data_IF_178976535028
#
_entry.id   IF_178976535028
#
_cell.length_a   1.000
_cell.length_b   1.000
_cell.length_c   1.000
_cell.angle_alpha   90.00
_cell.angle_beta   90.00
_cell.angle_gamma   90.00
#
_symmetry.space_group_name_H-M   'P 1'
#
loop_
_entity.id
_entity.type
_entity.pdbx_description
1 polymer ?
#
# COMPACT_ATOMS: atom_id res chain seq x y z
N UNK A 1 13.49 -51.11 13.69
CA UNK A 1 12.58 -52.40 14.57
C UNK A 1 11.53 -52.51 12.98
N UNK A 2 11.15 -52.64 12.10
CA UNK A 2 10.50 -54.03 12.05
C UNK A 2 9.04 -54.26 12.85
N UNK A 3 8.31 -54.11 11.30
CA UNK A 3 8.09 -55.08 10.35
C UNK A 3 5.81 -55.27 10.82
N UNK A 4 5.59 -55.86 10.25
CA UNK A 4 5.43 -56.66 9.09
C UNK A 4 4.42 -56.81 8.35
N UNK A 5 4.56 -57.18 7.06
CA UNK A 5 3.45 -57.80 5.81
C UNK A 5 2.39 -58.89 6.81
N UNK A 6 0.96 -59.52 6.18
CA UNK A 6 0.80 -60.28 5.68
C UNK A 6 -0.42 -60.00 4.41
N UNK A 7 0.21 -60.89 2.99
CA UNK A 7 -0.55 -61.94 2.22
C UNK A 7 -1.56 -62.44 2.83
N UNK A 8 -2.59 -62.99 2.50
CA UNK A 8 -3.02 -64.41 2.00
C UNK A 8 -4.00 -64.00 0.62
N UNK A 9 -3.42 -65.37 -0.10
CA UNK A 9 -4.04 -65.67 -1.27
C UNK A 9 -5.62 -66.52 -1.66
N UNK A 10 -6.24 -66.72 -2.75
CA UNK A 10 -6.60 -68.03 -3.14
C UNK A 10 -7.69 -69.20 -2.89
N UNK A 11 -8.54 -69.05 -3.51
CA UNK A 11 -8.89 -70.34 -3.91
C UNK A 11 -10.08 -70.19 -5.19
N UNK A 12 -9.59 -70.67 -6.31
CA UNK A 12 -10.95 -71.10 -7.27
C UNK A 12 -11.54 -72.32 -7.25
N UNK A 13 -12.43 -72.31 -7.48
CA UNK A 13 -13.26 -73.70 -8.47
C UNK A 13 -14.27 -73.92 -9.77
N UNK A 14 -14.05 -74.15 -10.87
CA UNK A 14 -14.60 -74.37 -11.52
C UNK A 14 -16.12 -75.03 -11.48
N UNK A 15 -17.31 -75.33 -12.21
CA UNK A 15 -17.75 -76.80 -12.69
C UNK A 15 -18.64 -76.56 -13.79
N UNK A 16 -19.05 -76.93 -15.09
CA UNK A 16 -19.22 -76.67 -16.54
C UNK A 16 -20.52 -77.51 -16.05
N UNK A 17 -21.60 -77.44 -17.01
CA UNK A 17 -22.35 -78.20 -18.15
C UNK A 17 -23.29 -77.91 -19.43
N UNK A 18 -23.27 -77.23 -20.48
CA UNK A 18 -24.76 -77.63 -21.04
C UNK A 18 -24.78 -78.68 -21.52
N UNK A 19 -25.99 -78.95 -22.48
CA UNK A 19 -26.47 -77.87 -23.59
C UNK A 19 -28.23 -78.35 -23.63
N UNK A 20 -28.85 -77.83 -24.38
CA UNK A 20 -29.96 -78.31 -25.32
C UNK A 20 -30.85 -77.23 -25.90
N UNK A 21 -30.51 -77.08 -27.41
CA UNK A 21 -31.67 -76.22 -28.14
C UNK A 21 -32.81 -77.28 -28.35
N UNK A 22 -33.89 -76.38 -28.43
CA UNK A 22 -34.30 -76.40 -30.15
C UNK A 22 -35.34 -75.57 -30.51
N UNK A 23 -34.75 -75.01 -31.96
CA UNK A 23 -35.94 -74.77 -32.73
C UNK A 23 -36.67 -73.38 -32.76
N UNK A 24 -36.52 -72.53 -33.72
CA UNK A 24 -37.50 -71.64 -34.56
C UNK A 24 -39.01 -71.20 -34.39
N UNK A 25 -38.91 -69.74 -34.41
CA UNK A 25 -40.19 -69.32 -35.31
C UNK A 25 -40.00 -67.68 -35.36
N UNK A 26 -39.39 -67.47 -36.66
CA UNK A 26 -39.62 -65.99 -37.05
C UNK A 26 -41.11 -64.86 -36.57
N UNK A 27 -40.89 -63.86 -36.20
CA UNK A 27 -41.67 -63.20 -36.33
C UNK A 27 -41.48 -62.06 -36.61
N UNK A 28 -40.93 -61.23 -37.75
CA UNK A 28 -40.52 -59.69 -37.65
C UNK A 28 -41.95 -59.30 -37.68
N UNK A 29 -41.40 -58.77 -36.25
CA UNK A 29 -41.98 -57.27 -35.40
C UNK A 29 -41.15 -56.03 -35.81
N UNK A 30 -41.59 -55.13 -36.17
CA UNK A 30 -41.11 -53.64 -36.57
C UNK A 30 -41.49 -53.13 -35.01
N UNK A 31 -40.12 -53.36 -34.35
CA UNK A 31 -40.31 -52.32 -33.56
C UNK A 31 -39.86 -50.71 -33.92
N UNK A 32 -40.72 -49.93 -33.76
CA UNK A 32 -40.37 -48.89 -33.44
C UNK A 32 -40.05 -48.26 -32.45
N UNK A 33 -38.69 -47.44 -32.21
CA UNK A 33 -38.64 -47.18 -30.48
C UNK A 33 -39.87 -46.44 -30.06
N UNK A 34 -40.01 -46.42 -28.24
CA UNK A 34 -40.73 -45.30 -28.08
C UNK A 34 -40.37 -44.13 -28.07
N UNK A 35 -41.54 -43.06 -28.36
CA UNK A 35 -41.56 -42.02 -28.30
C UNK A 35 -41.56 -41.41 -27.42
N UNK A 36 -40.48 -40.55 -26.72
CA UNK A 36 -40.33 -40.80 -25.56
C UNK A 36 -41.47 -39.23 -25.04
N UNK A 37 -41.98 -39.83 -24.07
CA UNK A 37 -43.31 -38.59 -23.61
C UNK A 37 -43.13 -37.46 -23.83
N UNK A 38 -43.91 -36.71 -24.06
CA UNK A 38 -43.66 -34.81 -24.37
C UNK A 38 -43.35 -34.45 -22.92
N UNK A 39 -43.93 -34.96 -21.57
CA UNK A 39 -43.29 -34.65 -20.87
C UNK A 39 -41.27 -34.46 -19.82
N UNK A 40 -41.28 -36.02 -20.87
CA UNK A 40 -39.67 -36.29 -20.37
C UNK A 40 -38.81 -34.74 -21.33
N UNK A 41 -39.35 -34.30 -22.65
CA UNK A 41 -38.50 -33.10 -23.04
C UNK A 41 -38.70 -32.19 -22.60
N UNK A 42 -39.74 -31.44 -21.91
CA UNK A 42 -39.73 -30.16 -20.93
C UNK A 42 -38.67 -30.63 -20.08
N UNK A 43 -39.51 -31.45 -19.32
CA UNK A 43 -38.03 -31.59 -17.86
C UNK A 43 -36.85 -31.53 -18.12
N UNK A 44 -36.27 -32.40 -19.45
CA UNK A 44 -34.80 -32.25 -19.99
C UNK A 44 -34.42 -30.54 -20.12
N UNK A 45 -35.15 -29.95 -20.68
CA UNK A 45 -35.01 -28.46 -21.01
C UNK A 45 -34.85 -28.15 -20.02
N UNK A 46 -36.06 -28.01 -19.11
CA UNK A 46 -35.82 -27.40 -17.89
C UNK A 46 -34.33 -27.50 -16.62
N UNK A 47 -34.07 -28.80 -16.70
CA UNK A 47 -32.69 -29.26 -16.34
C UNK A 47 -31.75 -28.62 -17.27
N UNK A 48 -31.29 -28.80 -17.80
CA UNK A 48 -30.64 -28.04 -19.39
C UNK A 48 -30.03 -26.65 -18.55
N UNK A 49 -31.52 -25.98 -18.78
CA UNK A 49 -31.53 -24.43 -18.52
C UNK A 49 -31.04 -24.22 -16.70
N UNK A 50 -31.87 -25.16 -16.61
CA UNK A 50 -31.10 -24.92 -14.54
C UNK A 50 -29.31 -25.02 -14.72
N UNK A 51 -29.03 -26.50 -15.59
CA UNK A 51 -27.62 -26.45 -15.25
C UNK A 51 -26.55 -25.48 -16.11
N UNK A 52 -27.47 -24.57 -16.86
CA UNK A 52 -26.24 -23.51 -18.00
C UNK A 52 -26.36 -22.29 -16.68
N UNK A 53 -27.68 -22.18 -16.34
CA UNK A 53 -27.83 -20.83 -15.25
C UNK A 53 -27.00 -21.03 -13.92
N UNK A 54 -27.04 -22.26 -13.46
CA UNK A 54 -25.81 -22.56 -12.39
C UNK A 54 -24.18 -22.18 -12.98
N UNK A 55 -24.03 -22.89 -13.91
CA UNK A 55 -22.40 -22.73 -14.53
C UNK A 55 -22.17 -21.40 -15.16
N UNK A 56 -23.64 -20.09 -15.49
CA UNK A 56 -23.37 -18.71 -15.36
C UNK A 56 -22.65 -18.09 -14.56
N UNK A 57 -23.80 -18.93 -13.48
CA UNK A 57 -23.53 -17.73 -11.99
C UNK A 57 -22.76 -17.83 -11.35
N UNK A 58 -22.12 -19.38 -11.40
CA UNK A 58 -20.57 -20.03 -10.85
C UNK A 58 -19.41 -19.04 -11.38
N UNK A 59 -19.59 -18.81 -13.02
CA UNK A 59 -18.63 -18.44 -13.49
C UNK A 59 -18.57 -16.73 -13.33
N UNK A 60 -19.40 -16.00 -13.19
CA UNK A 60 -19.61 -14.66 -12.21
C UNK A 60 -19.19 -14.86 -10.99
N UNK A 61 -19.62 -15.55 -10.54
CA UNK A 61 -18.78 -15.61 -8.58
C UNK A 61 -17.51 -15.71 -9.11
N UNK A 62 -16.63 -16.53 -9.78
CA UNK A 62 -15.38 -16.70 -9.96
C UNK A 62 -14.48 -15.61 -10.84
N UNK A 63 -15.40 -15.03 -11.54
CA UNK A 63 -14.71 -13.67 -11.88
C UNK A 63 -14.77 -12.33 -11.09
N UNK A 64 -16.09 -12.55 -10.35
CA UNK A 64 -16.15 -11.50 -9.27
C UNK A 64 -15.18 -12.00 -7.72
N UNK A 65 -14.80 -12.81 -7.75
CA UNK A 65 -14.31 -13.53 -6.57
C UNK A 65 -13.51 -12.26 -5.67
N UNK A 66 -12.55 -11.42 -6.18
CA UNK A 66 -12.06 -10.73 -5.43
C UNK A 66 -12.99 -9.43 -4.64
N UNK A 67 -13.52 -8.95 -6.05
CA UNK A 67 -14.98 -7.64 -5.89
C UNK A 67 -15.79 -8.43 -4.19
N UNK A 68 -16.16 -9.99 -4.65
CA UNK A 68 -17.25 -10.38 -3.31
C UNK A 68 -16.10 -10.41 -2.18
N UNK A 69 -15.11 -11.17 -2.33
CA UNK A 69 -14.43 -10.82 -1.52
C UNK A 69 -14.01 -9.52 -0.75
N UNK A 70 -13.78 -8.79 -1.22
CA UNK A 70 -13.63 -7.78 -0.17
C UNK A 70 -14.76 -7.24 -0.31
N UNK A 71 -15.88 -6.92 -1.10
CA UNK A 71 -17.27 -6.54 -0.41
C UNK A 71 -18.15 -7.43 1.23
N UNK A 72 -17.33 -8.88 1.13
CA UNK A 72 -17.83 -9.70 2.07
C UNK A 72 -16.61 -9.40 3.60
N UNK A 73 -16.01 -8.61 3.80
CA UNK A 73 -14.91 -8.73 4.02
C UNK A 73 -15.43 -8.28 5.49
N UNK A 74 -15.86 -7.22 5.47
CA UNK A 74 -16.57 -7.12 7.52
C UNK A 74 -17.18 -7.94 8.18
N UNK A 75 -17.45 -9.07 7.07
CA UNK A 75 -18.22 -10.47 7.90
C UNK A 75 -16.90 -11.50 8.67
N UNK A 76 -16.23 -11.47 7.59
CA UNK A 76 -14.81 -12.18 8.74
C UNK A 76 -13.87 -11.32 9.31
N UNK A 77 -13.54 -9.90 8.53
CA UNK A 77 -12.39 -9.42 9.57
C UNK A 77 -12.92 -9.12 11.10
N UNK A 78 -11.58 -8.82 11.48
CA UNK A 78 -11.93 -8.07 12.98
C UNK A 78 -11.49 -6.64 12.76
N UNK A 79 -11.78 -5.82 13.73
CA UNK A 79 -11.38 -4.72 13.68
C UNK A 79 -9.56 -4.37 14.49
N UNK A 80 -8.91 -4.31 14.04
CA UNK A 80 -7.55 -3.79 14.76
C UNK A 80 -7.70 -3.40 16.00
N UNK A 81 -6.74 -3.80 16.92
CA UNK A 81 -7.00 -2.90 18.16
C UNK A 81 -6.94 -1.51 18.35
N UNK A 82 -7.69 -0.44 18.83
CA UNK A 82 -7.83 1.21 18.51
C UNK A 82 -6.43 1.27 19.29
N UNK A 83 -5.90 2.55 18.30
CA UNK A 83 -4.97 3.34 18.77
C UNK A 83 -5.47 3.88 20.47
N UNK A 84 -3.65 4.38 21.18
CA UNK A 84 -4.49 5.20 22.22
C UNK A 84 -4.10 6.48 21.96
N UNK A 85 -4.61 7.34 21.24
CA UNK A 85 -4.27 8.64 20.60
C UNK A 85 -3.67 9.77 22.09
N UNK A 86 -2.64 10.14 21.97
CA UNK A 86 -1.83 11.38 22.33
C UNK A 86 -2.91 12.54 21.93
N UNK A 87 -3.77 13.54 22.64
CA UNK A 87 -3.45 14.42 22.39
C UNK A 87 -2.37 15.65 21.98
N UNK A 88 -2.55 15.88 20.03
CA UNK A 88 -1.55 17.29 20.04
C UNK A 88 -1.76 18.84 20.00
N UNK A 89 -1.00 19.91 20.81
CA UNK A 89 -1.94 20.76 20.82
C UNK A 89 -0.30 21.29 20.56
N UNK A 90 -1.03 22.65 19.52
CA UNK A 90 -0.22 23.62 18.89
C UNK A 90 -0.59 24.85 18.83
N UNK A 91 -0.05 26.18 19.02
CA UNK A 91 -0.40 27.28 18.74
C UNK A 91 1.25 28.04 18.36
N UNK A 92 1.25 29.55 17.16
CA UNK A 92 2.06 29.75 16.91
C UNK A 92 2.38 30.62 18.33
N UNK A 93 4.18 31.01 18.54
CA UNK A 93 4.40 32.03 20.18
C UNK A 93 4.56 31.14 21.43
N UNK A 94 4.19 29.84 21.07
CA UNK A 94 3.78 29.02 23.09
C UNK A 94 5.35 28.60 23.29
N UNK A 95 5.45 28.85 24.19
CA UNK A 95 7.23 28.16 24.42
C UNK A 95 6.75 26.81 24.42
N UNK A 96 8.07 26.22 24.35
CA UNK A 96 8.27 24.92 24.30
C UNK A 96 7.90 24.22 25.99
N UNK A 97 8.23 25.10 26.98
CA UNK A 97 7.64 24.00 28.36
C UNK A 97 6.84 24.56 28.34
N UNK A 98 5.59 24.97 27.62
CA UNK A 98 4.23 25.11 28.22
C UNK A 98 3.71 23.72 26.83
N UNK A 99 4.06 23.83 26.13
CA UNK A 99 3.70 22.52 25.15
C UNK A 99 4.10 21.29 25.73
N UNK A 100 5.15 21.16 25.94
CA UNK A 100 5.92 19.75 26.86
C UNK A 100 4.69 19.72 27.48
N UNK A 101 4.52 20.83 28.70
CA UNK A 101 3.84 20.20 30.10
C UNK A 101 1.96 20.12 29.82
N UNK A 102 2.01 20.41 28.77
CA UNK A 102 0.38 20.20 27.68
C UNK A 102 0.16 18.88 27.35
N UNK A 103 1.30 18.36 27.36
CA UNK A 103 1.45 16.67 27.09
C UNK A 103 2.12 15.37 27.63
N UNK A 104 1.95 16.61 28.97
CA UNK A 104 2.76 15.67 29.92
C UNK A 104 3.85 15.11 30.11
N UNK A 105 4.92 15.99 29.15
CA UNK A 105 6.17 15.92 29.03
C UNK A 105 6.81 17.17 29.84
N UNK A 106 8.31 16.87 29.58
CA UNK A 106 9.16 18.18 30.07
C UNK A 106 9.95 18.73 29.57
N UNK A 107 10.73 19.98 29.15
CA UNK A 107 10.93 20.44 28.48
C UNK A 107 12.73 20.37 28.54
N UNK A 108 13.72 19.89 27.47
CA UNK A 108 14.98 19.86 27.14
C UNK A 108 15.63 21.01 27.81
N UNK A 109 16.95 20.91 28.24
CA UNK A 109 17.69 21.83 28.20
C UNK A 109 18.15 22.26 26.66
N UNK A 110 18.27 21.17 26.00
CA UNK A 110 19.16 21.32 24.49
C UNK A 110 18.07 19.80 23.98
N UNK A 111 17.54 20.94 22.46
CA UNK A 111 16.77 20.08 21.52
C UNK A 111 17.37 18.59 21.07
N UNK A 112 16.54 17.19 21.22
CA UNK A 112 17.67 16.03 21.16
C UNK A 112 17.73 16.39 19.51
N UNK A 113 18.90 15.46 18.84
CA UNK A 113 19.08 15.57 17.34
C UNK A 113 17.65 14.32 16.66
N UNK A 114 17.62 14.94 15.31
CA UNK A 114 16.66 14.36 14.78
C UNK A 114 17.15 13.50 13.50
N UNK A 115 16.60 12.33 13.45
CA UNK A 115 17.29 11.68 12.02
C UNK A 115 16.20 11.33 11.29
N UNK A 116 15.97 11.81 10.01
CA UNK A 116 14.61 11.54 9.02
C UNK A 116 15.05 10.30 8.42
N UNK A 117 15.20 9.20 8.72
CA UNK A 117 15.10 8.05 7.69
C UNK A 117 14.24 7.62 6.38
N UNK A 118 14.56 7.80 5.09
CA UNK A 118 14.04 7.52 4.04
C UNK A 118 14.70 6.43 3.05
N UNK A 119 13.60 5.42 2.35
CA UNK A 119 13.73 5.09 1.46
C UNK A 119 12.85 5.58 0.60
N UNK A 120 13.83 6.15 -0.64
CA UNK A 120 13.39 6.59 -1.80
C UNK A 120 13.42 5.91 -3.14
N UNK A 121 12.37 6.23 -3.67
CA UNK A 121 11.84 5.76 -5.10
C UNK A 121 11.99 6.66 -6.31
N UNK A 122 10.91 7.40 -6.58
CA UNK A 122 11.11 8.29 -7.62
C UNK A 122 9.96 9.54 -7.11
N UNK A 123 9.72 10.08 -5.85
CA UNK A 123 9.03 10.90 -5.37
C UNK A 123 9.41 12.43 -5.09
N UNK A 124 10.61 13.19 -5.96
CA UNK A 124 11.20 13.81 -6.20
C UNK A 124 10.25 15.09 -5.78
N UNK A 125 9.06 15.80 -5.97
CA UNK A 125 8.50 16.99 -5.62
C UNK A 125 8.63 17.09 -3.73
N UNK A 126 7.51 15.38 -3.69
CA UNK A 126 7.11 15.49 -2.23
C UNK A 126 8.89 15.45 -1.31
N UNK A 127 9.07 14.83 -1.65
CA UNK A 127 10.82 14.26 -1.13
C UNK A 127 11.42 16.23 -0.74
N UNK A 128 11.77 16.83 -1.54
CA UNK A 128 12.05 18.24 -1.61
C UNK A 128 10.88 19.33 -0.35
N UNK A 129 9.65 18.42 -0.57
CA UNK A 129 8.49 19.20 0.64
C UNK A 129 8.79 19.18 1.56
N UNK A 130 8.95 17.80 1.65
CA UNK A 130 9.66 17.08 3.26
C UNK A 130 10.74 17.53 3.74
N UNK A 131 11.59 17.97 3.24
CA UNK A 131 13.63 18.27 3.22
C UNK A 131 12.80 19.54 3.92
N UNK A 132 12.03 20.51 3.13
CA UNK A 132 12.13 21.62 3.24
C UNK A 132 11.19 22.17 4.43
N UNK A 133 10.57 21.22 4.67
CA UNK A 133 9.60 21.62 6.16
C UNK A 133 9.98 20.99 6.66
N UNK A 134 11.24 20.08 6.91
CA UNK A 134 11.44 19.59 8.24
C UNK A 134 12.76 20.22 8.40
N UNK A 135 13.56 20.89 7.29
CA UNK A 135 14.77 21.11 7.71
C UNK A 135 15.27 22.06 8.69
N UNK A 136 14.56 23.07 9.54
CA UNK A 136 14.65 23.83 10.69
C UNK A 136 14.59 22.67 12.08
N UNK A 137 14.56 21.55 11.92
CA UNK A 137 13.99 20.60 12.84
C UNK A 137 14.88 19.58 12.74
N UNK A 138 15.26 19.05 11.46
CA UNK A 138 15.98 17.95 11.14
C UNK A 138 17.40 17.83 11.45
N UNK A 139 18.25 17.05 12.34
CA UNK A 139 19.76 17.09 12.39
C UNK A 139 20.07 16.63 10.83
N UNK A 140 19.24 15.41 10.51
CA UNK A 140 20.28 14.60 9.36
C UNK A 140 19.38 14.05 8.76
N UNK A 141 19.06 14.05 7.54
CA UNK A 141 18.25 13.39 6.35
C UNK A 141 18.88 12.32 5.66
N UNK A 142 18.14 10.97 6.51
CA UNK A 142 18.79 9.75 5.51
C UNK A 142 18.34 9.62 4.57
N UNK A 143 18.94 8.90 3.64
CA UNK A 143 17.96 8.86 2.09
C UNK A 143 18.68 7.49 2.03
N UNK A 144 18.16 6.54 1.43
CA UNK A 144 18.73 5.49 0.39
C UNK A 144 18.05 5.23 -0.75
N UNK A 145 18.25 4.82 -2.05
CA UNK A 145 17.73 4.92 -2.84
C UNK A 145 18.53 3.57 -3.34
N UNK A 146 17.62 2.83 -4.51
CA UNK A 146 17.86 1.42 -4.83
C UNK A 146 18.26 1.99 -6.28
N UNK A 147 19.08 0.89 -7.28
CA UNK A 147 18.73 1.23 -8.33
C UNK A 147 17.86 -0.15 -8.90
N UNK A 148 17.01 -0.90 -8.37
CA UNK A 148 15.84 -1.41 -8.77
C UNK A 148 14.81 -0.45 -7.87
N UNK A 149 13.27 -1.08 -8.50
CA UNK A 149 11.99 -0.87 -7.24
C UNK A 149 11.76 -1.82 -6.72
N UNK A 150 10.84 -2.42 -5.99
CA UNK A 150 10.48 -3.43 -5.18
C UNK A 150 10.00 -4.22 -6.01
N UNK A 151 9.01 -4.30 -7.11
CA UNK A 151 8.93 -5.27 -8.08
C UNK A 151 10.42 -5.67 -8.88
N UNK A 152 11.49 -5.02 -8.52
CA UNK A 152 12.89 -5.22 -9.72
C UNK A 152 13.19 -4.87 -10.70
N UNK A 153 12.03 -3.87 -11.09
CA UNK A 153 12.41 -3.44 -12.25
C UNK A 153 13.09 -2.14 -11.83
N UNK A 154 14.75 -2.52 -12.80
CA UNK A 154 15.70 -1.36 -13.00
C UNK A 154 14.88 -0.19 -13.31
N UNK A 155 15.65 0.77 -12.27
CA UNK A 155 15.46 2.23 -12.40
C UNK A 155 16.64 3.12 -12.42
N UNK A 156 16.54 4.30 -12.89
CA UNK A 156 17.62 5.45 -12.62
C UNK A 156 17.66 6.05 -11.19
N UNK A 157 19.01 6.52 -10.02
CA UNK A 157 19.07 6.31 -9.34
C UNK A 157 18.78 8.32 -9.70
N UNK A 158 17.27 8.27 -9.47
CA UNK A 158 16.77 10.39 -9.67
C UNK A 158 17.05 10.93 -8.43
N UNK A 159 17.77 10.79 -7.47
CA UNK A 159 18.28 11.77 -6.68
C UNK A 159 19.25 11.94 -6.73
N UNK A 160 20.20 11.05 -7.13
CA UNK A 160 21.29 11.63 -7.64
C UNK A 160 21.72 12.37 -8.95
N UNK A 161 20.71 11.94 -10.07
CA UNK A 161 20.73 12.71 -11.21
C UNK A 161 19.78 14.15 -11.26
N UNK A 162 19.02 14.15 -9.82
CA UNK A 162 18.73 15.62 -9.79
C UNK A 162 19.48 15.85 -8.15
N UNK A 163 20.60 16.06 -8.24
CA UNK A 163 21.33 16.16 -7.07
C UNK A 163 21.31 17.87 -6.33
N UNK A 164 21.11 19.27 -7.85
CA UNK A 164 20.98 20.47 -7.74
C UNK A 164 19.98 20.83 -7.43
N UNK A 165 18.58 19.97 -6.90
CA UNK A 165 17.59 20.24 -5.94
C UNK A 165 17.74 20.08 -4.41
N UNK A 166 18.74 19.42 -4.06
CA UNK A 166 19.02 19.72 -2.59
C UNK A 166 20.24 19.72 -2.30
N UNK A 167 20.96 20.97 -3.14
CA UNK A 167 22.04 21.27 -2.68
C UNK A 167 22.10 22.18 -1.68
N UNK A 168 20.65 22.54 -1.11
CA UNK A 168 20.09 23.57 0.26
C UNK A 168 20.89 22.68 1.66
N UNK A 169 20.21 21.67 1.15
CA UNK A 169 20.45 20.37 2.55
C UNK A 169 21.86 20.11 2.89
N UNK A 170 22.52 19.70 1.23
CA UNK A 170 24.27 19.01 1.06
C UNK A 170 24.63 20.26 1.90
N UNK A 171 24.85 21.06 1.28
CA UNK A 171 25.74 22.39 1.85
C UNK A 171 25.97 22.43 3.44
N UNK A 172 24.76 22.51 3.88
CA UNK A 172 24.51 22.54 5.59
C UNK A 172 24.88 21.02 6.21
N UNK A 173 25.25 20.05 5.32
CA UNK A 173 25.83 18.63 5.81
C UNK A 173 24.61 17.94 6.30
N UNK A 174 23.26 18.34 6.37
CA UNK A 174 21.72 17.78 6.88
C UNK A 174 21.57 16.24 6.12
N UNK A 175 22.09 16.13 4.95
CA UNK A 175 21.79 15.03 3.97
C UNK A 175 22.70 13.90 3.92
N UNK A 176 22.33 12.53 4.31
CA UNK A 176 22.96 11.73 4.51
C UNK A 176 22.69 10.95 3.11
N UNK A 177 23.10 10.49 1.80
CA UNK A 177 22.42 9.81 1.12
C UNK A 177 23.40 8.74 0.24
N UNK A 178 22.70 7.76 0.69
CA UNK A 178 23.11 6.21 0.30
C UNK A 178 22.62 5.52 -1.05
N UNK A 179 23.41 4.85 -1.99
CA UNK A 179 23.13 4.14 -2.82
C UNK A 179 22.89 2.61 -2.46
N UNK A 180 21.62 1.44 -3.43
CA UNK A 180 22.16 0.30 -2.98
C UNK A 180 21.33 -0.43 -4.22
N UNK A 181 22.44 -1.04 -4.42
CA UNK A 181 22.11 -2.12 -5.45
C UNK A 181 20.96 -3.10 -5.56
N UNK A 182 20.39 -2.97 -6.11
CA UNK A 182 19.03 -4.24 -6.33
C UNK A 182 19.31 -5.25 -7.21
N UNK A 183 18.78 -6.32 -7.49
CA UNK A 183 18.14 -7.41 -8.06
C UNK A 183 16.58 -7.39 -8.85
N UNK A 184 16.34 -8.34 -9.79
CA UNK A 184 15.36 -9.06 -9.95
C UNK A 184 14.55 -9.42 -9.34
N UNK A 185 13.20 -9.88 -9.23
CA UNK A 185 12.58 -10.58 -8.67
C UNK A 185 12.66 -12.25 -9.29
N UNK A 186 13.10 -13.06 -8.60
CA UNK A 186 13.02 -13.94 -8.98
C UNK A 186 11.55 -14.77 -9.41
N UNK A 187 11.49 -15.46 -9.89
CA UNK A 187 9.94 -16.22 -10.44
C UNK A 187 8.80 -16.87 -9.38
N UNK A 188 7.89 -16.10 -9.48
CA UNK A 188 6.69 -16.07 -8.10
C UNK A 188 6.93 -15.56 -6.86
N UNK A 189 8.61 -14.68 -6.37
CA UNK A 189 9.13 -14.07 -5.41
C UNK A 189 8.28 -12.82 -5.04
N UNK A 190 8.02 -12.91 -4.16
CA UNK A 190 6.93 -11.43 -3.74
C UNK A 190 7.73 -10.34 -3.65
N UNK A 191 7.39 -9.29 -4.20
CA UNK A 191 7.92 -7.99 -4.22
C UNK A 191 8.17 -7.80 -2.61
N UNK A 192 7.25 -8.02 -1.50
CA UNK A 192 7.86 -7.57 -0.02
C UNK A 192 9.28 -7.87 -0.16
N UNK A 193 9.84 -9.29 -0.11
CA UNK A 193 11.11 -9.36 0.03
C UNK A 193 12.32 -8.44 -0.54
N UNK A 194 12.35 -7.62 -1.36
CA UNK A 194 12.66 -6.30 -1.88
C UNK A 194 12.97 -5.25 -0.87
N UNK A 195 11.69 -4.83 -0.50
CA UNK A 195 11.20 -3.65 0.35
C UNK A 195 11.64 -4.39 1.48
N UNK A 196 11.46 -5.51 2.47
CA UNK A 196 12.02 -5.75 3.16
C UNK A 196 13.90 -5.69 3.58
N UNK A 197 14.61 -6.43 2.29
CA UNK A 197 15.67 -5.92 2.16
C UNK A 197 16.51 -4.43 1.63
N UNK A 198 15.64 -3.45 1.50
CA UNK A 198 16.04 -2.10 1.11
C UNK A 198 15.68 -1.49 3.03
N UNK A 199 14.26 -1.77 3.74
CA UNK A 199 14.16 -1.21 4.81
C UNK A 199 15.31 -2.25 6.11
N UNK A 200 16.04 -3.37 5.65
CA UNK A 200 16.48 -3.61 6.63
C UNK A 200 18.27 -3.05 6.33
N UNK A 201 18.55 -2.72 5.08
CA UNK A 201 19.55 -1.77 4.54
C UNK A 201 19.52 -0.66 5.31
N UNK A 202 18.86 0.07 5.64
CA UNK A 202 18.54 1.14 6.01
C UNK A 202 18.84 1.02 7.69
N UNK A 203 18.94 0.33 8.13
CA UNK A 203 19.79 0.06 9.76
C UNK A 203 21.41 0.09 9.86
N UNK A 204 21.82 -0.43 8.69
CA UNK A 204 23.63 -0.08 8.91
C UNK A 204 23.83 1.67 7.66
N UNK A 205 22.72 2.22 7.30
CA UNK A 205 22.60 3.85 6.68
C UNK A 205 22.72 4.53 7.70
N UNK A 206 21.57 4.31 9.01
CA UNK A 206 21.29 4.98 10.08
C UNK A 206 22.79 5.23 10.98
N UNK A 207 23.41 3.94 10.91
CA UNK A 207 24.28 3.94 12.13
C UNK A 207 26.19 4.86 11.29
N UNK A 208 26.00 4.53 10.10
CA UNK A 208 26.86 5.40 9.11
C UNK A 208 26.81 6.36 8.84
N UNK A 209 25.50 7.39 9.05
CA UNK A 209 25.29 8.17 9.26
C UNK A 209 25.15 9.33 10.74
N UNK A 210 25.62 8.25 11.52
CA UNK A 210 26.39 8.70 12.58
C UNK A 210 25.29 8.81 14.07
N UNK A 211 23.98 8.16 13.67
CA UNK A 211 22.82 8.14 14.66
C UNK A 211 23.52 7.80 15.88
N UNK A 212 23.00 8.25 16.96
CA UNK A 212 23.26 8.00 18.55
C UNK A 212 22.44 7.33 19.64
N UNK A 213 22.82 6.55 20.26
CA UNK A 213 21.47 6.35 21.39
C UNK A 213 20.87 7.59 22.23
N UNK A 214 19.53 7.64 22.32
CA UNK A 214 19.00 8.86 22.56
C UNK A 214 18.12 9.52 21.52
N UNK A 215 19.05 9.78 20.34
CA UNK A 215 18.58 10.37 19.69
C UNK A 215 17.06 10.13 19.11
N UNK A 216 16.39 10.85 18.24
CA UNK A 216 14.89 11.15 17.55
C UNK A 216 15.50 9.85 15.95
N UNK A 217 14.82 8.81 15.65
CA UNK A 217 14.80 8.83 14.54
C UNK A 217 13.03 8.75 14.12
N UNK A 218 13.01 9.52 12.53
CA UNK A 218 11.19 8.89 12.14
C UNK A 218 11.74 8.00 11.11
N UNK A 219 10.75 7.39 11.29
CA UNK A 219 10.11 6.18 10.19
C UNK A 219 9.12 6.06 9.48
N UNK A 220 9.13 6.45 7.93
CA UNK A 220 8.02 6.69 7.18
C UNK A 220 8.58 7.04 5.63
N UNK A 221 7.27 7.05 4.78
CA UNK A 221 7.53 6.55 3.60
C UNK A 221 7.70 8.06 2.96
N UNK A 222 8.26 8.59 1.87
CA UNK A 222 8.56 10.03 1.14
C UNK A 222 7.26 10.63 1.39
N UNK A 223 6.10 9.84 0.75
CA UNK A 223 4.94 10.92 1.08
C UNK A 223 3.82 10.90 1.98
N UNK A 224 4.82 10.63 3.45
CA UNK A 224 4.36 10.65 4.35
C UNK A 224 5.72 11.52 5.24
N UNK A 225 4.37 12.95 5.22
CA UNK A 225 5.47 14.04 5.63
C UNK A 225 4.62 14.83 6.84
N UNK A 226 6.03 14.51 7.96
CA UNK A 226 5.75 14.98 9.20
C UNK A 226 5.50 16.70 9.27
N UNK A 227 4.72 17.59 10.10
CA UNK A 227 4.61 18.82 10.16
C UNK A 227 6.10 18.83 11.21
N UNK A 228 6.63 20.17 10.51
CA UNK A 228 7.08 20.95 11.48
C UNK A 228 7.54 21.47 12.46
N UNK A 229 5.93 21.40 13.02
CA UNK A 229 5.87 21.72 14.70
C UNK A 229 5.65 20.57 15.56
N UNK A 230 5.14 19.58 14.71
CA UNK A 230 5.75 18.27 15.62
C UNK A 230 6.89 17.91 15.95
N UNK A 231 7.64 17.40 15.04
CA UNK A 231 9.48 17.42 14.87
C UNK A 231 9.58 18.31 16.17
N UNK A 232 9.51 19.43 15.82
CA UNK A 232 9.95 20.33 17.00
C UNK A 232 9.72 20.08 18.89
N UNK A 233 8.41 19.90 18.26
CA UNK A 233 7.92 19.63 19.58
C UNK A 233 8.78 18.55 20.47
N UNK A 234 8.74 17.31 19.48
CA UNK A 234 9.29 16.10 19.74
C UNK A 234 10.49 15.88 20.43
N UNK A 235 11.23 16.78 19.08
CA UNK A 235 12.81 17.11 20.38
C UNK A 235 13.50 18.12 21.20
N UNK A 236 12.16 18.94 21.52
CA UNK A 236 12.15 19.80 22.53
C UNK A 236 11.50 19.01 23.73
N UNK A 237 11.00 18.02 24.22
CA UNK A 237 10.15 17.45 25.14
C UNK A 237 10.83 16.55 25.54
N UNK A 238 11.55 16.18 26.71
CA UNK A 238 12.22 14.91 27.52
C UNK A 238 10.51 13.91 28.06
N UNK A 239 10.69 12.68 28.11
CA UNK A 239 9.35 11.93 28.96
C UNK A 239 8.46 11.52 27.44
N UNK A 240 8.96 11.48 26.36
CA UNK A 240 8.01 11.00 25.47
C UNK A 240 8.14 9.16 25.03
N UNK A 241 7.33 8.97 24.58
CA UNK A 241 7.19 7.65 24.50
C UNK A 241 8.36 6.90 23.66
N UNK A 242 8.80 6.11 23.96
CA UNK A 242 10.02 5.18 23.38
C UNK A 242 9.73 5.39 21.97
N UNK A 243 8.43 4.85 21.56
CA UNK A 243 7.76 4.53 20.03
C UNK A 243 7.02 5.15 20.07
N UNK A 244 6.43 6.32 18.99
CA UNK A 244 4.94 6.33 18.97
C UNK A 244 4.42 6.63 17.71
N UNK A 245 4.01 6.15 17.02
CA UNK A 245 2.36 6.39 15.54
C UNK A 245 2.88 8.12 15.36
N UNK A 246 2.80 8.30 14.10
CA UNK A 246 2.08 9.58 13.75
C UNK A 246 1.14 9.25 12.97
N UNK A 247 -0.48 10.20 13.33
CA UNK A 247 -1.75 10.10 12.92
C UNK A 247 -1.50 11.28 11.53
N UNK A 248 -1.61 11.01 10.79
CA UNK A 248 -1.89 11.82 9.58
C UNK A 248 -2.98 12.27 8.71
N UNK A 249 -3.04 13.13 8.13
CA UNK A 249 -3.95 13.72 7.07
C UNK A 249 -3.95 12.57 5.75
N UNK A 250 -4.57 12.13 5.40
CA UNK A 250 -4.51 11.16 4.06
C UNK A 250 -5.04 11.93 3.09
N UNK A 251 -4.54 12.03 2.32
CA UNK A 251 -4.71 12.67 0.49
C UNK A 251 -4.42 11.66 -0.58
N UNK A 252 -5.50 11.56 -1.59
CA UNK A 252 -5.10 11.30 -3.16
C UNK A 252 -4.54 11.86 -4.09
N UNK A 253 -3.66 11.75 -5.12
CA UNK A 253 -3.39 12.52 -5.81
C UNK A 253 -2.83 14.01 -5.67
N UNK A 254 -3.10 14.59 -4.79
CA UNK A 254 -3.01 15.73 -4.94
C UNK A 254 -3.58 16.32 -3.13
N UNK A 255 -3.68 17.55 -2.81
CA UNK A 255 -4.37 18.06 -1.28
C UNK A 255 -5.80 18.26 -1.53
N UNK A 256 -6.45 17.92 -3.04
CA UNK A 256 -7.20 18.47 -3.18
C UNK A 256 -8.32 16.99 -2.41
N UNK A 257 -7.92 16.03 -2.62
CA UNK A 257 -8.68 15.16 -2.17
C UNK A 257 -8.17 14.20 -0.94
N UNK A 258 -9.00 15.26 0.30
CA UNK A 258 -8.89 14.31 1.70
C UNK A 258 -9.55 13.11 1.58
N UNK A 259 -8.68 12.15 2.47
CA UNK A 259 -9.45 11.02 2.04
C UNK A 259 -9.85 11.14 4.08
N UNK A 260 -8.73 10.37 4.98
CA UNK A 260 -9.29 10.04 5.96
C UNK A 260 -7.97 10.98 7.10
N UNK A 261 -8.20 10.19 8.48
CA UNK A 261 -7.37 10.54 9.74
C UNK A 261 -6.24 9.25 9.55
N UNK A 262 -6.70 7.97 8.64
CA UNK A 262 -5.99 7.05 8.40
C UNK A 262 -4.83 6.73 8.64
N UNK A 263 -3.94 7.28 7.86
CA UNK A 263 -2.55 6.93 8.19
C UNK A 263 -1.81 7.28 9.41
N UNK A 264 -1.33 5.93 9.59
CA UNK A 264 -0.55 5.54 11.12
C UNK A 264 0.69 4.83 11.42
N UNK A 265 1.07 4.75 9.92
CA UNK A 265 2.36 4.02 10.06
C UNK A 265 3.82 4.70 10.25
N UNK A 266 3.62 6.00 9.76
CA UNK A 266 4.89 6.83 10.43
C UNK A 266 5.19 6.91 11.55
N UNK A 267 6.53 6.37 12.17
CA UNK A 267 6.86 6.27 13.54
C UNK A 267 8.12 7.39 13.87
N UNK A 268 8.02 7.45 15.15
CA UNK A 268 9.26 8.22 16.09
C UNK A 268 9.91 7.29 16.85
N UNK A 269 11.08 7.11 16.98
CA UNK A 269 11.57 6.22 18.17
C UNK A 269 12.76 6.67 18.23
N UNK A 270 12.46 6.91 20.07
CA UNK A 270 14.20 7.30 20.64
C UNK A 270 15.39 6.12 20.34
N UNK A 271 15.96 6.13 19.34
CA UNK A 271 16.89 5.16 18.50
C UNK A 271 17.57 4.53 20.19
N UNK A 272 17.23 3.35 20.60
CA UNK A 272 18.16 2.72 21.08
C UNK A 272 18.57 0.83 20.51
N UNK A 273 19.60 1.26 20.45
CA UNK A 273 20.87 0.20 19.65
C UNK A 273 20.80 -1.25 20.38
N UNK A 274 20.62 -2.22 20.09
CA UNK A 274 20.31 -3.13 18.78
C UNK A 274 19.16 -3.27 18.65
N UNK A 275 17.67 -2.47 19.81
CA UNK A 275 16.77 -2.82 19.96
C UNK A 275 15.36 -2.27 18.63
N UNK A 276 16.02 -0.84 18.13
CA UNK A 276 15.43 0.29 17.28
C UNK A 276 15.62 -0.91 15.64
N UNK A 277 15.02 -1.28 15.05
CA UNK A 277 15.26 -1.27 13.63
C UNK A 277 14.29 -0.83 12.81
N UNK A 278 14.82 -0.32 11.44
CA UNK A 278 13.79 0.59 10.56
C UNK A 278 13.07 -0.21 10.34
N UNK A 279 11.61 0.06 10.21
CA UNK A 279 10.45 -0.76 10.07
C UNK A 279 8.98 0.52 9.36
N UNK A 280 8.07 0.14 8.57
CA UNK A 280 7.06 0.51 8.90
C UNK A 280 5.76 -0.06 8.65
N UNK A 281 5.31 -0.34 9.89
CA UNK A 281 4.51 -1.45 10.29
C UNK A 281 4.21 -0.84 11.97
N UNK A 282 2.79 -1.53 12.41
CA UNK A 282 2.25 -1.24 13.86
C UNK A 282 3.25 -1.58 15.15
N UNK A 283 4.33 -0.72 15.58
CA UNK A 283 5.40 -0.91 16.92
C UNK A 283 4.60 -0.29 18.03
N UNK A 284 3.81 0.44 18.30
CA UNK A 284 3.03 0.16 19.60
C UNK A 284 1.64 0.56 19.30
N UNK A 285 0.60 0.98 20.23
CA UNK A 285 -0.41 1.14 20.41
C UNK A 285 -0.37 2.56 20.57
N UNK A 286 0.56 3.43 20.67
CA UNK A 286 0.01 4.91 20.79
C UNK A 286 0.16 5.51 19.80
N UNK A 287 -0.36 6.88 19.14
CA UNK A 287 -0.27 7.68 18.42
C UNK A 287 -0.31 8.58 18.59
N UNK A 288 0.40 9.92 17.97
CA UNK A 288 0.08 11.38 18.56
C UNK A 288 -0.63 11.78 17.28
N UNK A 289 -1.95 12.63 17.72
CA UNK A 289 -2.83 12.94 16.10
C UNK A 289 -2.18 13.80 15.87
N UNK A 290 -2.75 14.05 14.21
CA UNK A 290 -2.74 15.20 13.78
C UNK A 290 -1.29 16.03 13.36
N UNK A 291 -0.33 14.85 13.44
CA UNK A 291 0.97 15.14 12.80
C UNK A 291 1.78 15.21 11.52
N UNK A 292 0.71 15.26 10.72
CA UNK A 292 1.25 15.39 9.32
C UNK A 292 0.38 15.46 8.08
N UNK A 293 1.16 15.35 6.93
CA UNK A 293 0.37 14.86 5.47
C UNK A 293 1.24 13.88 5.04
N UNK A 294 0.08 12.83 4.76
CA UNK A 294 0.15 11.59 3.48
C UNK A 294 -0.56 11.87 2.58
N UNK A 295 0.58 11.93 1.24
CA UNK A 295 0.04 12.29 -0.03
C UNK A 295 0.43 11.31 -1.16
N UNK A 296 -0.74 10.57 -1.24
CA UNK A 296 -0.64 9.30 -1.91
C UNK A 296 -0.76 9.38 -3.41
N UNK A 297 0.65 9.05 -4.58
CA UNK A 297 -0.21 9.18 -5.74
C UNK A 297 0.42 10.42 -6.04
N UNK A 298 0.72 11.64 -5.58
CA UNK A 298 1.16 13.05 -5.70
C UNK A 298 2.29 13.33 -6.47
N UNK A 299 1.95 13.12 -7.88
CA UNK A 299 2.98 13.65 -8.99
C UNK A 299 2.71 14.54 -10.09
N UNK A 300 3.99 15.10 -10.37
CA UNK A 300 3.72 15.69 -11.56
C UNK A 300 3.34 15.47 -12.26
N UNK A 301 3.72 14.62 -12.85
CA UNK A 301 3.47 13.65 -14.40
C UNK A 301 2.61 12.41 -14.53
N UNK A 302 2.35 12.20 -15.50
CA UNK A 302 0.61 11.04 -15.25
C UNK A 302 2.40 9.74 -15.51
N UNK A 303 3.28 9.61 -16.56
CA UNK A 303 4.52 8.82 -16.10
C UNK A 303 5.04 8.11 -14.90
N UNK A 304 5.22 9.36 -13.78
CA UNK A 304 5.83 8.69 -12.52
C UNK A 304 4.29 8.01 -11.77
N UNK A 305 3.15 8.38 -12.45
CA UNK A 305 2.17 7.59 -11.22
C UNK A 305 2.25 6.33 -12.11
N UNK A 306 1.97 5.86 -13.36
CA UNK A 306 2.07 4.91 -14.30
C UNK A 306 3.60 3.95 -13.15
N UNK A 307 4.51 4.55 -13.57
CA UNK A 307 5.58 3.76 -13.00
C UNK A 307 5.54 3.59 -11.55
N UNK A 308 5.16 4.41 -10.90
CA UNK A 308 4.64 4.04 -9.58
C UNK A 308 3.78 2.79 -9.08
N UNK A 309 2.51 2.60 -10.03
CA UNK A 309 1.68 1.85 -9.78
C UNK A 309 2.56 0.26 -10.05
N UNK A 310 3.76 0.35 -10.95
CA UNK A 310 4.03 -1.02 -11.27
C UNK A 310 5.70 -1.07 -10.33
N UNK A 311 5.83 -0.23 -9.25
CA UNK A 311 7.00 0.12 -8.68
C UNK A 311 7.01 -0.62 -7.08
N UNK A 312 6.10 -0.35 -6.74
CA UNK A 312 5.59 -0.97 -5.04
C UNK A 312 5.30 -2.06 -5.21
N UNK A 313 5.12 -2.68 -3.90
CA UNK A 313 5.18 -3.93 -3.33
C UNK A 313 3.30 -4.57 -3.83
N UNK A 314 2.64 -3.45 -3.93
CA UNK A 314 0.98 -3.89 -4.31
C UNK A 314 1.04 -3.73 -5.65
N UNK A 315 2.00 -3.89 -6.66
CA UNK A 315 1.91 -3.78 -7.67
C UNK A 315 0.80 -5.16 -8.85
N UNK A 316 0.39 -5.93 -8.00
CA UNK A 316 -0.39 -6.92 -8.48
C UNK A 316 -1.74 -6.62 -8.60
N UNK A 317 -2.44 -5.24 -8.15
CA UNK A 317 -3.37 -4.30 -8.58
C UNK A 317 -3.23 -4.33 -9.79
N UNK A 318 -2.09 -3.66 -10.74
CA UNK A 318 -2.62 -3.78 -11.70
C UNK A 318 -3.46 -4.95 -12.92
N UNK A 319 -4.45 -5.40 -13.03
CA UNK A 319 -4.70 -6.16 -13.57
C UNK A 319 -5.17 -6.14 -14.69
N UNK A 320 -4.71 -5.00 -15.66
CA UNK A 320 -4.80 -4.63 -16.88
C UNK A 320 -3.44 -3.63 -17.36
N UNK A 321 -3.32 -3.99 -18.28
CA UNK A 321 -2.52 -2.89 -18.91
C UNK A 321 -3.18 -1.43 -19.09
N UNK A 322 -4.89 -1.60 -19.28
CA UNK A 322 -5.06 -0.49 -19.59
C UNK A 322 -5.34 0.37 -18.42
N UNK A 323 -4.73 -0.05 -17.33
CA UNK A 323 -4.52 0.94 -15.90
C UNK A 323 -3.69 1.80 -16.30
N UNK A 324 -3.00 1.23 -16.78
CA UNK A 324 -1.99 2.40 -17.09
C UNK A 324 -1.79 3.19 -18.37
N UNK A 325 -2.85 3.17 -19.01
CA UNK A 325 -3.23 4.16 -20.05
C UNK A 325 -3.13 5.81 -19.45
N UNK A 326 -2.07 6.81 -20.01
CA UNK A 326 -2.41 8.28 -19.56
C UNK A 326 -3.55 8.91 -19.44
N UNK A 327 -4.89 8.90 -20.75
CA UNK A 327 -5.86 9.48 -20.67
C UNK A 327 -6.58 8.75 -19.29
N UNK A 328 -6.71 7.53 -18.67
CA UNK A 328 -7.43 6.94 -18.20
C UNK A 328 -6.80 7.80 -16.84
N UNK A 329 -5.59 7.49 -16.42
CA UNK A 329 -5.15 7.79 -15.28
C UNK A 329 -5.87 9.28 -14.85
N UNK A 330 -5.48 10.25 -15.79
CA UNK A 330 -5.80 11.09 -16.05
C UNK A 330 -7.31 11.87 -15.60
N UNK A 331 -8.10 10.72 -16.13
CA UNK A 331 -9.14 11.28 -15.96
C UNK A 331 -9.64 10.45 -14.20
N UNK A 332 -9.23 9.65 -13.77
CA UNK A 332 -9.39 8.82 -12.76
C UNK A 332 -8.37 10.25 -11.58
N UNK A 333 -7.84 10.61 -11.74
CA UNK A 333 -7.37 11.86 -10.95
C UNK A 333 -8.20 13.00 -10.83
N UNK A 334 -8.85 12.87 -11.90
CA UNK A 334 -9.52 14.49 -11.55
C UNK A 334 -11.03 14.36 -11.10
N UNK A 335 -11.76 13.04 -11.02
CA UNK A 335 -12.48 12.41 -10.55
C UNK A 335 -12.23 11.83 -8.87
N UNK A 336 -10.83 11.61 -8.50
CA UNK A 336 -10.80 11.28 -7.06
C UNK A 336 -11.42 10.20 -7.09
N UNK A 337 -11.24 9.43 -8.21
CA UNK A 337 -11.61 7.86 -8.00
C UNK A 337 -10.41 7.12 -7.50
N UNK A 338 -10.42 5.69 -7.32
CA UNK A 338 -9.77 4.69 -6.91
C UNK A 338 -8.65 4.55 -8.70
N UNK A 339 -7.51 4.57 -8.70
CA UNK A 339 -6.77 3.73 -9.79
C UNK A 339 -6.92 2.52 -10.16
N UNK A 340 -6.98 1.90 -9.08
CA UNK A 340 -7.39 0.38 -9.57
C UNK A 340 -8.18 -0.72 -9.69
N UNK A 341 -9.29 0.68 -9.33
CA UNK A 341 -10.78 0.10 -9.73
C UNK A 341 -11.14 -0.92 -8.27
N UNK A 342 -10.54 -1.03 -7.32
CA UNK A 342 -11.16 -1.37 -6.18
C UNK A 342 -12.20 -0.63 -5.30
N UNK A 343 -13.04 -2.05 -4.29
CA UNK A 343 -13.63 -1.34 -3.18
C UNK A 343 -12.62 -0.59 -1.99
N UNK A 344 -13.38 0.49 -1.63
CA UNK A 344 -12.43 0.57 0.05
C UNK A 344 -12.09 -0.55 0.97
N UNK A 345 -10.99 -0.24 1.66
CA UNK A 345 -10.91 -1.15 2.89
C UNK A 345 -11.55 -0.69 3.77
N UNK A 346 -12.87 -1.48 4.00
CA UNK A 346 -13.11 -1.54 5.50
C UNK A 346 -13.56 -2.32 6.42
N UNK A 347 -13.65 -2.39 8.24
CA UNK A 347 -13.81 -3.25 8.93
C UNK A 347 -15.53 -3.38 9.03
N UNK A 348 -16.13 -2.73 8.72
CA UNK A 348 -18.08 -2.35 8.86
C UNK A 348 -18.24 -2.03 7.09
N UNK A 349 -19.81 -2.89 7.17
CA UNK A 349 -20.72 -2.67 6.15
C UNK A 349 -20.57 -0.78 5.97
N UNK A 350 -20.82 -0.33 7.33
CA UNK A 350 -21.20 1.34 7.08
C UNK A 350 -19.99 2.08 6.95
N UNK A 351 -18.82 1.41 7.26
CA UNK A 351 -17.33 2.10 6.64
C UNK A 351 -17.38 1.69 5.00
N UNK A 352 -17.61 0.89 4.54
CA UNK A 352 -17.51 0.19 3.09
C UNK A 352 -18.74 1.33 2.29
N UNK A 353 -20.07 1.64 2.81
CA UNK A 353 -20.84 2.24 2.20
C UNK A 353 -20.30 4.09 2.39
N UNK A 354 -19.62 4.27 3.29
CA UNK A 354 -19.36 5.39 3.02
C UNK A 354 -18.11 6.11 2.65
N UNK A 355 -17.15 4.91 1.89
CA UNK A 355 -15.94 5.25 1.61
C UNK A 355 -16.46 4.44 0.26
N UNK A 356 -17.58 3.94 -0.48
CA UNK A 356 -17.73 3.73 -2.08
C UNK A 356 -17.60 5.32 -2.80
N UNK A 357 -17.40 5.11 -3.81
CA UNK A 357 -17.14 6.74 -4.74
C UNK A 357 -15.94 7.04 -5.01
N UNK A 358 -16.12 8.21 -5.81
CA UNK A 358 -14.70 9.17 -5.93
C UNK A 358 -14.63 9.84 -4.46
N UNK A 359 -13.59 10.80 -3.99
CA UNK A 359 -13.37 10.99 -2.93
C UNK A 359 -13.64 12.61 -3.13
N UNK A 360 -14.20 13.26 -2.21
CA UNK A 360 -14.76 14.49 -2.40
C UNK A 360 -13.99 15.34 -2.44
N UNK A 361 -13.95 16.73 -2.94
CA UNK A 361 -13.15 17.76 -3.18
C UNK A 361 -13.02 18.42 -2.58
N UNK A 362 -11.99 18.75 -1.85
CA UNK A 362 -11.51 19.99 -0.80
C UNK A 362 -11.32 21.17 -1.60
N UNK A 363 -11.83 22.56 -1.27
CA UNK A 363 -11.90 23.82 -1.64
C UNK A 363 -10.60 24.22 -0.25
N UNK A 364 -9.84 23.51 0.83
CA UNK A 364 -9.30 24.18 1.68
C UNK A 364 -7.73 23.76 1.35
N UNK A 365 -6.83 25.11 1.33
CA UNK A 365 -5.68 24.76 1.54
C UNK A 365 -4.79 25.33 2.70
N UNK A 366 -5.88 25.46 4.00
CA UNK A 366 -5.78 25.88 4.96
C UNK A 366 -4.88 23.96 5.61
N UNK A 367 -3.52 24.63 6.97
CA UNK A 367 -2.44 23.73 7.20
C UNK A 367 -2.25 22.75 6.37
N UNK A 368 -1.79 23.38 5.37
CA UNK A 368 -1.06 22.73 4.13
C UNK A 368 0.49 22.87 4.20
N UNK A 369 1.42 21.86 4.05
CA UNK A 369 2.86 22.36 3.83
C UNK A 369 3.08 23.97 4.12
N UNK A 370 3.87 24.41 4.65
CA UNK A 370 4.18 25.66 4.46
C UNK A 370 5.15 26.10 3.38
N UNK A 371 6.25 25.44 2.67
CA UNK A 371 6.90 25.26 1.81
C UNK A 371 6.03 25.22 0.69
N UNK A 372 5.23 24.18 0.24
CA UNK A 372 4.36 23.95 -0.54
C UNK A 372 3.42 25.86 -0.59
N UNK A 373 2.79 25.97 0.06
CA UNK A 373 2.28 27.13 -0.38
C UNK A 373 2.82 28.14 -0.83
N UNK A 374 3.65 28.56 0.04
CA UNK A 374 5.11 29.50 -0.32
C UNK A 374 5.72 29.38 -1.55
N UNK A 375 5.78 28.30 -2.37
CA UNK A 375 5.75 27.78 -3.73
C UNK A 375 4.53 27.32 -4.79
N UNK A 376 3.62 28.03 -4.26
CA UNK A 376 2.19 27.75 -4.70
C UNK A 376 2.41 27.17 -6.41
N UNK A 377 2.65 28.30 -7.04
CA UNK A 377 2.55 28.28 -8.76
C UNK A 377 3.92 26.59 -9.22
N UNK A 378 4.65 26.48 -8.77
CA UNK A 378 6.00 25.65 -8.98
C UNK A 378 5.06 24.00 -8.38
N UNK A 379 4.14 24.03 -7.45
CA UNK A 379 3.59 23.29 -6.59
C UNK A 379 2.16 22.97 -6.89
N UNK A 380 1.75 23.76 -7.70
CA UNK A 380 0.36 24.34 -8.36
C UNK A 380 -0.20 22.93 -8.66
N UNK A 381 0.11 22.10 -9.38
CA UNK A 381 -0.61 20.46 -9.28
C UNK A 381 -0.60 19.47 -8.42
N UNK A 382 -0.60 20.23 -7.03
CA UNK A 382 -0.51 19.24 -5.59
C UNK A 382 -2.00 20.43 -4.83
N UNK A 383 -2.01 21.59 -5.60
CA UNK A 383 -3.39 22.29 -4.96
C UNK A 383 -4.74 22.06 -6.07
N UNK A 384 -5.83 22.35 -4.72
CA UNK A 384 -6.92 22.53 -5.48
C UNK A 384 -7.01 22.95 -6.11
N UNK A 385 -8.26 22.45 -7.40
CA UNK A 385 -8.46 23.05 -8.84
C UNK A 385 -7.70 22.89 -9.72
N UNK A 386 -6.27 21.68 -8.97
CA UNK A 386 -5.70 21.71 -10.47
C UNK A 386 -5.11 20.02 -11.14
N UNK A 387 -6.03 19.37 -11.15
CA UNK A 387 -6.06 18.03 -11.12
C UNK A 387 -5.42 17.87 -12.29
N UNK A 388 -4.88 18.40 -13.99
CA UNK A 388 -4.44 18.43 -14.80
C UNK A 388 -2.97 18.03 -14.33
N UNK A 389 -2.30 16.93 -15.07
CA UNK A 389 -0.89 16.56 -15.04
C UNK A 389 0.25 16.82 -16.22
N UNK A 390 1.07 17.42 -15.87
CA UNK A 390 2.51 17.73 -17.15
C UNK A 390 2.53 16.39 -17.94
N UNK A 391 3.09 16.53 -19.26
CA UNK A 391 3.97 15.43 -20.01
C UNK A 391 5.02 15.87 -19.97
N UNK A 392 5.59 14.81 -19.81
CA UNK A 392 7.36 14.79 -19.96
C UNK A 392 7.43 15.66 -21.28
N UNK A 393 8.53 16.07 -21.97
CA UNK A 393 8.49 16.42 -23.02
C UNK A 393 8.89 15.36 -23.87
N UNK A 394 9.79 14.43 -23.19
CA UNK A 394 10.59 13.47 -24.04
C UNK A 394 10.07 12.14 -23.73
N UNK A 395 8.97 12.10 -23.75
CA UNK A 395 7.99 10.54 -23.16
C UNK A 395 7.71 10.02 -24.81
N UNK A 396 8.21 8.72 -24.76
CA UNK A 396 7.75 7.87 -26.49
C UNK A 396 6.28 7.96 -26.00
N UNK A 397 5.96 7.69 -27.36
CA UNK A 397 4.63 7.52 -27.73
C UNK A 397 3.93 6.17 -26.91
N UNK A 398 3.14 6.68 -25.88
CA UNK A 398 2.71 5.27 -25.75
C UNK A 398 1.70 4.24 -26.58
#
# INVERSE_FOLDING_TARGET
>A
MLGTKKHVNLHKKDLQQTPSQPTHQNQNQNLRPPALPRRSRYTTVVMLCGILASVLMLSLVYIQWETIGYALRPVWDSTPRPFQHIPHYYAPNISHSLLCSMHGWSVRTHPANVFDAIIFNNELDLLEIRIRELEPFVTKFVILESNTTFTGIPKPLWLSENAERYVFARTRGQMWYERMGGRKLRSKEDPFVLERAQRKAMDDVLKRAGIREGDLVIMADVDEIPSGHTIDLLRWCHGIPEVMHLEMNSYLYSFEFWVDKGTWRPSVHIYKPPNTLYGHGRRTDLILADSGWHCSFCFRYIEDIAFKMKAYSHADRVKSPSFLDSPRIQEVLCKGSDLFDMLPEAYTFKELVSKIGPVPKSYSGVNLPAFLLKNHERFKFLLPGNCIREKRENSPPS
#
